data_IF_508749211281
#
_entry.id   IF_508749211281
#
_cell.length_a   1.000
_cell.length_b   1.000
_cell.length_c   1.000
_cell.angle_alpha   90.00
_cell.angle_beta   90.00
_cell.angle_gamma   90.00
#
_symmetry.space_group_name_H-M   'P 1'
#
loop_
_entity.id
_entity.type
_entity.pdbx_description
1 polymer ?
#
# COMPACT_ATOMS: atom_id res chain seq x y z
N UNK A 1 -10.52 -12.10 15.97
CA UNK A 1 -10.40 -10.95 16.43
C UNK A 1 -10.24 -9.82 15.54
N UNK A 2 -10.90 -8.97 15.93
CA UNK A 2 -10.82 -7.46 15.02
C UNK A 2 -9.44 -7.25 14.91
N UNK A 3 -8.69 -7.52 15.97
CA UNK A 3 -6.96 -7.02 16.15
C UNK A 3 -5.97 -7.47 16.34
N UNK A 4 -4.99 -7.27 15.52
CA UNK A 4 -4.06 -7.69 15.59
C UNK A 4 -3.06 -8.54 16.36
N UNK A 5 -2.06 -9.56 16.91
CA UNK A 5 -1.32 -9.88 18.00
C UNK A 5 -0.25 -8.76 17.91
N UNK A 6 0.47 -8.75 18.58
CA UNK A 6 1.53 -7.58 18.73
C UNK A 6 2.92 -8.25 18.35
N UNK A 7 3.03 -9.18 18.20
CA UNK A 7 4.13 -9.89 17.49
C UNK A 7 4.39 -10.45 16.45
N UNK A 8 2.89 -10.48 15.42
CA UNK A 8 2.73 -10.49 14.28
C UNK A 8 2.80 -9.14 13.31
N UNK A 9 2.22 -7.82 13.86
CA UNK A 9 2.35 -6.77 13.48
C UNK A 9 4.03 -6.14 13.48
N UNK A 10 4.51 -6.20 14.51
CA UNK A 10 6.08 -5.93 14.79
C UNK A 10 7.23 -6.98 13.92
N UNK A 11 6.62 -8.33 13.69
CA UNK A 11 7.29 -9.21 12.46
C UNK A 11 6.83 -8.89 11.01
N UNK A 12 5.37 -8.72 10.68
CA UNK A 12 5.35 -8.63 9.17
C UNK A 12 5.51 -7.31 8.91
N UNK A 13 5.28 -5.90 9.50
CA UNK A 13 5.75 -4.85 9.18
C UNK A 13 6.64 -4.11 9.12
N UNK A 14 7.95 -4.85 9.80
CA UNK A 14 9.42 -4.08 9.91
C UNK A 14 9.45 -3.73 8.63
N UNK A 15 9.92 -2.73 8.28
CA UNK A 15 10.52 -2.13 7.04
C UNK A 15 11.80 -2.40 6.46
N UNK A 16 12.53 -3.80 6.70
CA UNK A 16 13.95 -3.89 6.24
C UNK A 16 14.53 -4.47 4.99
N UNK A 17 15.35 -4.27 4.76
CA UNK A 17 15.73 -4.42 3.03
C UNK A 17 15.66 -5.33 2.67
N UNK A 18 16.30 -6.61 3.76
CA UNK A 18 16.21 -8.07 3.25
C UNK A 18 15.27 -8.64 4.24
N UNK A 19 14.39 -9.22 3.94
CA UNK A 19 13.01 -10.16 4.33
C UNK A 19 12.53 -11.51 4.24
N UNK A 20 14.16 -11.87 4.12
CA UNK A 20 13.75 -13.71 3.87
C UNK A 20 13.09 -14.62 4.38
N UNK A 21 11.99 -15.17 3.70
CA UNK A 21 11.39 -16.14 4.71
C UNK A 21 9.92 -15.71 4.67
N UNK A 22 9.60 -14.28 4.75
CA UNK A 22 8.05 -13.37 5.11
C UNK A 22 7.20 -14.04 3.93
N UNK A 23 6.62 -14.95 3.81
CA UNK A 23 5.94 -15.16 2.81
C UNK A 23 4.27 -14.86 3.13
N UNK A 24 3.80 -14.36 4.15
CA UNK A 24 2.85 -13.86 4.48
C UNK A 24 2.67 -12.12 4.03
N UNK A 25 1.64 -11.86 3.52
CA UNK A 25 1.48 -10.47 3.42
C UNK A 25 0.28 -10.28 4.18
N UNK A 26 -0.06 -9.47 4.93
CA UNK A 26 -0.94 -8.48 5.90
C UNK A 26 -1.54 -7.14 5.32
N UNK A 27 -2.49 -6.88 5.36
CA UNK A 27 -3.39 -5.37 4.42
C UNK A 27 -4.61 -5.41 5.84
N UNK A 28 -3.99 -3.91 6.57
CA UNK A 28 -5.17 -3.76 7.03
C UNK A 28 -5.56 -2.62 6.62
N UNK A 29 -7.28 -2.50 6.90
CA UNK A 29 -8.25 -1.72 6.09
C UNK A 29 -8.93 -0.21 7.00
N UNK A 30 -9.04 0.48 6.57
CA UNK A 30 -9.97 1.70 6.75
C UNK A 30 -11.00 2.07 5.12
N UNK A 31 -12.11 1.98 5.40
CA UNK A 31 -12.89 2.64 4.44
C UNK A 31 -14.13 3.51 4.95
N UNK A 32 -13.82 4.28 4.24
CA UNK A 32 -14.86 5.93 4.89
C UNK A 32 -15.41 6.14 3.19
N UNK A 33 -16.62 6.53 4.16
CA UNK A 33 -17.35 7.48 3.21
C UNK A 33 -17.83 9.14 3.61
N UNK A 34 -17.37 9.80 2.41
CA UNK A 34 -17.71 11.43 2.12
C UNK A 34 -18.91 11.47 1.83
N UNK A 35 -19.62 12.31 3.08
CA UNK A 35 -20.46 12.81 2.77
C UNK A 35 -19.87 14.35 3.09
N UNK A 36 -20.93 14.81 2.50
CA UNK A 36 -20.66 16.88 2.02
C UNK A 36 -20.26 17.34 2.71
N UNK A 37 -20.14 17.30 4.41
CA UNK A 37 -19.77 18.04 5.59
C UNK A 37 -18.12 16.94 6.27
N UNK A 38 -18.47 15.65 6.11
CA UNK A 38 -18.09 15.03 7.28
C UNK A 38 -17.64 13.78 6.77
N UNK A 39 -16.31 12.92 6.83
CA UNK A 39 -15.95 11.65 6.52
C UNK A 39 -16.44 10.76 8.17
N UNK A 40 -17.27 9.64 7.46
CA UNK A 40 -17.78 8.61 8.55
C UNK A 40 -16.62 7.31 8.12
N UNK A 41 -16.30 6.59 8.90
CA UNK A 41 -15.12 5.57 8.88
C UNK A 41 -16.77 4.15 8.61
N UNK A 42 -16.85 3.64 7.94
CA UNK A 42 -17.77 2.50 7.66
C UNK A 42 -17.02 0.96 8.19
N UNK A 43 -15.86 1.02 7.70
CA UNK A 43 -15.26 -0.68 8.40
C UNK A 43 -14.21 -0.17 8.00
N UNK A 44 -13.45 -1.43 9.45
CA UNK A 44 -11.86 -1.29 9.53
C UNK A 44 -11.48 -2.90 9.46
N UNK A 45 -10.62 -2.99 9.63
CA UNK A 45 -9.63 -4.48 10.03
C UNK A 45 -8.65 -4.72 9.35
N UNK A 46 -8.35 -5.56 9.57
CA UNK A 46 -6.89 -6.68 8.65
C UNK A 46 -7.07 -7.72 8.27
N UNK A 47 -6.67 -8.37 6.90
CA UNK A 47 -6.57 -9.45 6.42
C UNK A 47 -5.35 -9.90 6.20
N UNK A 48 -5.50 -10.82 6.07
CA UNK A 48 -3.88 -12.28 5.88
C UNK A 48 -4.12 -12.47 4.40
N UNK A 49 -3.30 -13.02 3.62
CA UNK A 49 -2.96 -13.95 2.51
C UNK A 49 -3.65 -14.96 2.66
N UNK A 50 -4.49 -16.29 2.30
CA UNK A 50 -4.63 -17.73 2.25
C UNK A 50 -4.21 -18.24 1.04
N UNK A 51 -3.92 -19.86 1.53
CA UNK A 51 -3.41 -20.60 0.65
C UNK A 51 -3.66 -19.99 -0.78
N UNK A 52 -3.02 -19.98 -1.69
CA UNK A 52 -3.18 -19.57 -3.47
C UNK A 52 -4.19 -18.62 -3.68
N UNK A 53 -4.03 -17.31 -2.94
CA UNK A 53 -5.11 -15.84 -2.78
C UNK A 53 -3.99 -15.38 -1.73
N UNK A 54 -4.18 -13.86 -2.82
CA UNK A 54 -3.07 -13.09 -2.08
C UNK A 54 -4.35 -11.88 -1.81
N UNK A 55 -3.47 -11.08 -0.38
CA UNK A 55 -4.55 -10.50 0.55
C UNK A 55 -5.59 -9.31 -0.60
N UNK A 56 -4.94 -8.54 -1.71
CA UNK A 56 -5.40 -7.75 -2.10
C UNK A 56 -7.07 -8.29 -3.26
N UNK A 57 -6.88 -9.53 -3.51
CA UNK A 57 -7.75 -10.12 -4.43
C UNK A 57 -9.22 -10.72 -3.09
N UNK A 58 -8.99 -11.12 -2.14
CA UNK A 58 -9.14 -11.20 -0.81
C UNK A 58 -10.17 -9.72 -0.65
N UNK A 59 -9.19 -8.61 -0.30
CA UNK A 59 -9.96 -7.33 0.10
C UNK A 59 -11.32 -7.49 -1.30
N UNK A 60 -10.85 -6.90 -2.56
CA UNK A 60 -11.44 -7.31 -3.89
C UNK A 60 -12.78 -8.11 -3.50
N UNK A 61 -13.15 -8.75 -3.17
CA UNK A 61 -14.55 -9.77 -3.01
C UNK A 61 -14.70 -9.52 -2.17
N UNK A 62 -14.00 -8.99 -0.85
CA UNK A 62 -14.69 -8.53 0.17
C UNK A 62 -16.01 -7.08 0.16
N UNK A 63 -14.87 -6.00 -0.64
CA UNK A 63 -15.19 -5.18 -0.36
C UNK A 63 -16.44 -4.82 -1.95
N UNK A 64 -16.55 -5.91 -2.84
CA UNK A 64 -17.74 -6.39 -3.93
C UNK A 64 -18.84 -6.59 -3.88
N UNK A 65 -18.52 -7.29 -2.50
CA UNK A 65 -19.97 -7.84 -1.97
C UNK A 65 -20.42 -6.64 -1.35
N UNK A 66 -20.10 -5.41 -1.08
CA UNK A 66 -21.11 -4.62 -0.59
C UNK A 66 -21.58 -3.92 -1.38
N UNK A 67 -23.25 -3.13 -1.25
CA UNK A 67 -23.79 -2.59 -1.72
C UNK A 67 -23.38 -0.90 -1.74
N UNK A 68 -22.32 -0.80 -2.61
CA UNK A 68 -21.85 0.34 -2.77
C UNK A 68 -22.83 1.91 -4.02
N UNK A 69 -23.29 2.48 -3.11
CA UNK A 69 -24.48 3.31 -3.45
C UNK A 69 -23.41 4.54 -4.68
N UNK A 70 -23.46 4.79 -6.26
CA UNK A 70 -23.06 5.18 -7.02
C UNK A 70 -23.08 6.55 -6.63
N UNK A 71 -24.18 7.53 -6.15
CA UNK A 71 -24.09 9.00 -5.79
C UNK A 71 -23.09 9.20 -4.93
N UNK A 72 -22.39 7.64 -4.11
CA UNK A 72 -21.28 9.14 -2.96
C UNK A 72 -20.02 7.99 -3.28
N UNK A 73 -18.99 8.81 -2.84
CA UNK A 73 -17.73 8.73 -2.68
C UNK A 73 -17.26 8.21 -1.66
N UNK A 74 -16.26 7.19 -1.73
CA UNK A 74 -15.60 6.28 -0.76
C UNK A 74 -14.36 6.03 -1.07
N UNK A 75 -13.97 6.26 0.12
CA UNK A 75 -11.86 6.40 0.80
C UNK A 75 -12.36 4.77 1.33
N UNK A 76 -11.00 4.52 0.43
CA UNK A 76 -10.22 3.08 0.73
C UNK A 76 -9.11 3.88 1.10
N UNK A 77 -8.30 2.88 2.53
CA UNK A 77 -7.06 3.27 3.11
C UNK A 77 -6.28 1.57 3.28
N UNK A 78 -5.24 1.52 2.75
CA UNK A 78 -4.52 0.41 3.04
C UNK A 78 -3.20 0.30 3.35
N UNK A 79 -2.69 -0.28 4.77
CA UNK A 79 -1.63 -0.55 4.73
C UNK A 79 -0.69 -2.39 4.64
N UNK A 80 -0.14 -2.11 4.16
CA UNK A 80 0.42 -3.02 3.78
C UNK A 80 1.54 -3.78 3.98
N UNK A 81 2.23 -5.03 4.05
CA UNK A 81 3.19 -5.74 4.96
C UNK A 81 3.74 -5.30 3.77
N UNK A 82 3.96 -5.67 2.39
CA UNK A 82 3.99 -5.97 0.98
C UNK A 82 3.76 -4.94 0.04
N UNK A 83 4.22 -4.42 -0.77
CA UNK A 83 3.67 -3.84 -1.97
C UNK A 83 2.76 -5.11 -2.62
N UNK A 84 1.84 -4.68 -3.68
CA UNK A 84 0.95 -5.48 -4.54
C UNK A 84 2.09 -6.21 -5.52
N UNK A 85 1.94 -7.26 -6.04
CA UNK A 85 2.58 -7.71 -6.89
C UNK A 85 1.82 -7.11 -8.33
N UNK A 86 2.13 -7.67 -9.39
CA UNK A 86 2.05 -7.16 -10.79
C UNK A 86 0.57 -7.46 -11.21
N UNK A 87 -0.05 -9.22 -11.11
CA UNK A 87 -1.16 -9.20 -11.11
C UNK A 87 -2.14 -8.62 -10.47
N UNK A 88 -2.08 -8.80 -8.95
CA UNK A 88 -2.30 -8.27 -8.22
C UNK A 88 -3.06 -6.36 -8.21
N UNK A 89 -1.91 -5.93 -8.93
CA UNK A 89 -2.16 -4.41 -9.19
C UNK A 89 -2.61 -4.35 -10.50
N UNK A 90 -2.78 -5.01 -11.37
CA UNK A 90 -3.70 -5.38 -12.77
C UNK A 90 -5.52 -5.30 -12.26
N UNK A 91 -5.45 -6.26 -10.94
CA UNK A 91 -6.91 -6.61 -10.68
C UNK A 91 -7.17 -5.35 -9.71
N UNK A 92 -6.47 -4.52 -9.12
CA UNK A 92 -6.65 -3.46 -8.40
C UNK A 92 -7.31 -2.35 -8.82
N UNK A 93 -6.34 -2.04 -10.45
CA UNK A 93 -6.76 -1.20 -11.25
C UNK A 93 -7.48 -1.39 -11.85
N UNK A 94 -8.03 -2.35 -12.65
CA UNK A 94 -9.53 -2.78 -13.35
C UNK A 94 -10.30 -2.35 -11.96
N UNK A 95 -10.63 -3.11 -11.03
CA UNK A 95 -11.19 -2.84 -10.13
C UNK A 95 -11.90 -1.38 -10.29
N UNK A 96 -10.61 -0.62 -9.75
CA UNK A 96 -10.84 0.85 -9.59
C UNK A 96 -11.22 1.87 -11.00
N UNK A 97 -11.09 1.20 -12.20
CA UNK A 97 -12.41 1.97 -13.18
C UNK A 97 -13.55 1.04 -13.32
N UNK A 98 -13.85 0.27 -12.60
CA UNK A 98 -15.17 -0.37 -12.78
C UNK A 98 -15.56 0.53 -11.21
N UNK A 99 -15.33 1.38 -10.43
CA UNK A 99 -16.18 1.50 -9.53
C UNK A 99 -15.31 3.26 -9.22
N UNK A 100 -15.52 4.15 -10.24
CA UNK A 100 -14.91 5.50 -10.07
C UNK A 100 -14.93 6.13 -9.13
N UNK A 101 -16.21 6.30 -8.22
CA UNK A 101 -16.74 7.18 -6.80
C UNK A 101 -15.86 6.19 -5.87
N UNK A 102 -14.83 5.47 -5.97
CA UNK A 102 -13.54 4.75 -4.83
C UNK A 102 -12.62 5.67 -5.32
N UNK A 103 -11.69 5.92 -4.08
CA UNK A 103 -10.49 6.55 -4.15
C UNK A 103 -10.03 5.38 -3.18
N UNK A 104 -8.26 5.08 -3.77
CA UNK A 104 -7.48 4.06 -3.00
C UNK A 104 -5.99 4.34 -2.50
N UNK A 105 -5.67 4.62 -1.47
CA UNK A 105 -4.30 4.72 -0.58
C UNK A 105 -4.14 3.71 -0.50
N UNK A 106 -2.93 3.63 -0.86
CA UNK A 106 -1.85 2.38 -0.31
C UNK A 106 -0.18 2.76 0.18
N UNK A 107 -0.35 2.40 1.68
CA UNK A 107 1.04 2.60 2.28
C UNK A 107 1.09 1.50 2.87
N UNK A 108 2.87 1.18 1.92
CA UNK A 108 3.28 0.04 2.20
C UNK A 108 4.69 -0.23 3.20
N UNK A 109 4.67 -0.87 3.86
CA UNK A 109 5.51 -1.14 4.54
C UNK A 109 7.12 -1.41 3.73
N UNK A 110 7.25 -2.89 2.61
CA UNK A 110 7.78 -2.55 1.93
C UNK A 110 7.82 -3.12 0.49
N UNK A 111 8.42 -2.97 -0.38
CA UNK A 111 8.14 -3.30 -1.85
C UNK A 111 8.82 -4.31 -2.05
N UNK A 112 7.55 -5.35 -2.65
CA UNK A 112 8.14 -6.64 -3.27
C UNK A 112 9.14 -6.66 -4.19
N UNK A 113 9.56 -8.27 -4.48
CA UNK A 113 10.85 -8.31 -5.50
C UNK A 113 11.03 -7.46 -6.57
N UNK A 114 12.23 -6.09 -6.06
CA UNK A 114 12.79 -5.32 -7.34
C UNK A 114 13.57 -5.53 -7.90
N UNK A 115 14.58 -7.08 -7.45
CA UNK A 115 15.63 -7.41 -7.63
C UNK A 115 15.77 -8.06 -9.41
N UNK A 116 14.76 -9.08 -9.79
CA UNK A 116 14.54 -9.49 -10.73
C UNK A 116 13.43 -8.95 -11.79
N UNK A 117 13.69 -7.74 -12.13
CA UNK A 117 13.74 -7.91 -14.02
C UNK A 117 12.43 -7.95 -15.09
N UNK A 118 11.12 -8.11 -14.38
CA UNK A 118 10.17 -8.55 -15.74
C UNK A 118 9.07 -8.13 -15.58
N UNK A 119 8.31 -7.38 -14.03
CA UNK A 119 6.86 -6.55 -14.38
C UNK A 119 6.70 -5.37 -13.42
N UNK A 120 7.40 -5.80 -12.01
CA UNK A 120 6.85 -5.25 -10.62
C UNK A 120 6.76 -3.52 -10.65
N UNK A 121 8.15 -2.86 -11.46
CA UNK A 121 7.81 -1.54 -11.96
C UNK A 121 6.22 -1.30 -12.29
N UNK A 122 5.95 -1.91 -13.92
CA UNK A 122 4.72 -1.42 -14.18
C UNK A 122 3.43 -2.43 -13.62
N UNK A 123 3.38 -2.94 -12.75
CA UNK A 123 2.26 -2.99 -12.01
C UNK A 123 2.08 -1.77 -10.99
N UNK A 124 2.81 -1.66 -10.17
CA UNK A 124 2.73 -0.22 -9.71
C UNK A 124 2.66 1.44 -10.45
N UNK A 125 3.36 1.01 -11.16
CA UNK A 125 2.99 2.42 -12.27
C UNK A 125 1.29 2.48 -12.86
N UNK A 126 0.49 0.88 -13.35
CA UNK A 126 -0.32 1.12 -13.22
C UNK A 126 -1.35 1.00 -12.69
N UNK A 127 -1.38 0.75 -11.33
CA UNK A 127 -2.02 1.06 -9.94
C UNK A 127 -2.01 2.62 -9.94
N UNK A 128 -0.74 3.22 -10.39
CA UNK A 128 -0.41 4.88 -10.35
C UNK A 128 -1.37 5.68 -11.12
N UNK A 129 -1.35 4.99 -12.78
CA UNK A 129 -2.37 5.60 -13.88
C UNK A 129 -3.62 5.37 -13.61
N UNK A 130 -4.24 4.63 -12.51
CA UNK A 130 -5.67 3.97 -12.18
C UNK A 130 -6.07 4.84 -11.19
N UNK A 131 -5.43 5.63 -10.96
CA UNK A 131 -5.45 7.05 -9.69
C UNK A 131 -5.72 6.49 -8.24
N UNK A 132 -4.49 5.49 -8.21
CA UNK A 132 -4.48 5.00 -6.83
C UNK A 132 -2.63 5.58 -6.46
N UNK A 133 -3.20 5.93 -5.18
CA UNK A 133 -2.33 7.17 -4.35
C UNK A 133 -1.20 5.72 -3.53
N UNK A 134 -0.09 5.61 -3.67
CA UNK A 134 0.84 4.75 -3.44
C UNK A 134 2.26 5.54 -3.08
N UNK A 135 2.32 5.13 -1.75
CA UNK A 135 3.38 5.65 -0.48
C UNK A 135 4.27 4.52 0.41
N UNK A 136 4.98 4.83 1.03
CA UNK A 136 5.62 4.06 1.93
C UNK A 136 5.72 4.54 3.13
N UNK A 137 4.99 3.31 4.22
CA UNK A 137 4.94 3.51 5.56
C UNK A 137 5.86 4.50 6.36
N UNK A 138 5.72 5.68 6.58
CA UNK A 138 6.55 6.08 8.07
C UNK A 138 6.30 6.07 9.27
N UNK A 139 6.64 6.88 10.33
CA UNK A 139 6.53 6.25 11.68
C UNK A 139 5.04 6.79 12.07
N UNK A 140 4.10 7.87 11.48
CA UNK A 140 3.04 8.42 11.69
C UNK A 140 2.35 7.52 11.34
N UNK A 141 2.94 6.31 10.05
CA UNK A 141 1.75 5.20 9.57
C UNK A 141 1.69 3.95 10.61
N UNK A 142 2.84 3.78 10.93
CA UNK A 142 2.91 2.66 11.92
C UNK A 142 2.52 2.64 13.17
N UNK A 143 2.78 4.56 13.75
CA UNK A 143 2.00 4.75 15.26
C UNK A 143 0.09 4.87 14.93
N UNK A 144 -0.42 4.81 13.92
CA UNK A 144 -1.41 4.74 13.60
C UNK A 144 -2.19 3.50 13.54
N UNK A 145 -1.47 2.46 12.52
CA UNK A 145 -1.77 1.04 12.10
C UNK A 145 -1.69 0.31 13.93
N UNK A 146 -0.56 0.95 14.60
CA UNK A 146 -0.36 -0.26 16.20
C UNK A 146 -1.22 0.59 16.88
N UNK A 147 -2.05 1.40 16.54
CA UNK A 147 -3.48 2.35 17.75
C UNK A 147 -4.80 1.51 17.04
N UNK A 148 -5.02 1.41 16.00
CA UNK A 148 -6.31 0.98 15.14
C UNK A 148 -6.44 -0.29 15.07
N UNK A 149 -5.17 -1.07 14.58
CA UNK A 149 -5.60 -2.67 14.53
C UNK A 149 -4.87 -3.80 14.83
N UNK A 150 -3.66 -3.26 16.07
CA UNK A 150 -3.10 -4.18 17.14
C UNK A 150 -3.56 -4.28 18.40
N UNK A 151 -3.33 -5.27 18.96
CA UNK A 151 -3.87 -5.27 20.89
C UNK A 151 -2.95 -5.06 21.15
N UNK A 152 -3.11 -3.61 21.68
CA UNK A 152 -2.37 -3.07 22.34
C UNK A 152 -2.97 -2.28 23.58
N UNK A 153 -2.31 -3.31 24.66
CA UNK A 153 -2.32 -2.32 26.20
C UNK A 153 -1.76 -1.04 26.66
N UNK A 154 -0.35 -1.09 25.80
CA UNK A 154 0.43 -0.10 26.55
C UNK A 154 0.25 1.51 25.62
N UNK A 155 -0.42 1.23 24.56
CA UNK A 155 -0.62 3.03 23.67
C UNK A 155 0.19 3.35 23.03
N UNK A 156 1.07 2.64 22.94
CA UNK A 156 2.68 3.34 22.48
C UNK A 156 3.43 2.35 21.73
N UNK A 157 3.36 3.05 20.47
CA UNK A 157 4.04 2.35 19.43
C UNK A 157 5.67 2.68 19.36
N UNK A 158 6.79 1.53 19.80
CA UNK A 158 8.36 1.74 19.77
C UNK A 158 8.21 1.57 18.47
N UNK A 159 9.01 2.39 17.52
CA UNK A 159 10.04 2.41 16.64
C UNK A 159 11.16 1.41 16.39
N UNK A 160 11.35 0.45 15.65
CA UNK A 160 12.33 -0.27 15.34
C UNK A 160 13.86 0.18 15.26
N UNK A 161 15.25 0.06 15.30
CA UNK A 161 16.42 0.84 14.80
C UNK A 161 15.99 0.74 12.98
N UNK A 162 16.34 1.83 12.85
CA UNK A 162 16.70 2.34 11.17
C UNK A 162 15.28 2.40 10.50
N UNK A 163 14.21 2.56 11.41
CA UNK A 163 12.88 2.44 10.65
C UNK A 163 12.98 3.61 9.65
N UNK A 164 13.24 5.12 10.15
CA UNK A 164 13.23 6.20 9.66
C UNK A 164 13.93 6.27 8.23
N UNK A 165 15.35 5.85 7.85
CA UNK A 165 15.92 6.05 7.28
C UNK A 165 15.81 4.61 5.84
N UNK A 166 14.96 3.60 6.96
CA UNK A 166 14.36 2.41 5.67
C UNK A 166 13.05 3.48 5.19
N UNK A 167 12.70 3.73 5.09
CA UNK A 167 11.34 4.67 4.88
C UNK A 167 11.71 5.58 3.65
N UNK A 168 12.55 6.56 4.07
CA UNK A 168 13.03 7.43 3.09
C UNK A 168 13.93 6.96 2.37
N UNK A 169 14.81 5.53 2.43
CA UNK A 169 15.22 4.74 1.71
C UNK A 169 14.29 4.16 0.13
N UNK A 170 13.31 3.92 0.83
CA UNK A 170 12.23 2.93 0.05
C UNK A 170 11.27 3.90 -0.56
N UNK A 171 11.05 5.09 0.14
CA UNK A 171 10.25 5.98 -0.70
C UNK A 171 10.99 6.81 -2.15
N UNK A 172 12.27 7.02 -1.96
CA UNK A 172 13.08 7.33 -2.88
C UNK A 172 12.65 6.03 -4.04
N UNK A 173 13.06 4.85 -4.04
CA UNK A 173 12.98 4.26 -4.85
C UNK A 173 11.43 4.17 -5.01
N UNK A 174 10.31 3.99 -4.64
CA UNK A 174 9.74 4.08 -4.99
C UNK A 174 8.75 5.35 -6.38
N UNK A 175 9.29 6.47 -6.17
CA UNK A 175 9.52 7.44 -6.72
C UNK A 175 10.01 7.21 -7.58
N UNK A 176 11.63 6.14 -8.15
CA UNK A 176 11.79 6.35 -9.23
C UNK A 176 10.50 5.34 -10.41
N UNK A 177 10.12 4.18 -9.28
CA UNK A 177 9.40 3.57 -9.84
C UNK A 177 7.90 3.83 -10.55
N UNK A 178 7.75 5.37 -9.75
CA UNK A 178 6.68 5.63 -10.53
C UNK A 178 6.96 7.13 -11.44
N UNK A 179 7.88 7.16 -11.25
CA UNK A 179 8.34 8.15 -12.06
C UNK A 179 8.26 7.89 -13.94
N UNK A 180 7.20 8.67 -14.57
CA UNK A 180 7.52 8.65 -16.31
C UNK A 180 8.67 8.23 -16.69
N UNK A 181 8.90 6.85 -17.52
CA UNK A 181 10.56 6.93 -18.46
C UNK A 181 10.90 7.97 -18.92
N UNK A 182 9.85 8.90 -19.63
CA UNK A 182 10.06 9.76 -20.69
C UNK A 182 10.98 10.97 -19.68
N UNK A 183 10.38 11.35 -18.70
CA UNK A 183 11.38 12.32 -17.51
C UNK A 183 12.59 11.81 -17.80
N UNK A 184 12.69 10.87 -17.72
CA UNK A 184 14.54 10.21 -16.96
C UNK A 184 15.20 10.24 -18.43
N UNK A 185 14.54 9.68 -19.91
CA UNK A 185 15.00 10.20 -20.78
C UNK A 185 15.08 11.89 -21.23
N UNK A 186 14.18 12.60 -21.13
CA UNK A 186 14.50 13.92 -20.91
C UNK A 186 15.59 14.45 -20.48
N UNK A 187 15.47 14.37 -18.94
CA UNK A 187 16.59 14.24 -18.23
C UNK A 187 18.54 13.82 -18.76
N UNK A 188 18.08 12.35 -18.78
CA UNK A 188 19.56 12.62 -19.36
C UNK A 188 19.70 12.90 -20.70
N UNK A 189 19.04 13.03 -21.78
CA UNK A 189 19.52 13.92 -22.97
C UNK A 189 19.35 15.41 -22.58
N UNK A 190 18.78 16.29 -21.22
CA UNK A 190 19.27 17.80 -21.36
C UNK A 190 20.91 17.55 -20.64
N UNK A 191 21.30 16.34 -19.67
CA UNK A 191 22.26 16.27 -18.93
C UNK A 191 23.27 16.31 -20.34
N UNK A 192 22.80 15.39 -21.10
CA UNK A 192 23.91 15.03 -22.25
C UNK A 192 24.32 16.50 -23.24
N UNK A 193 23.45 17.35 -23.36
CA UNK A 193 22.88 18.86 -23.82
C UNK A 193 23.85 19.47 -23.09
N UNK A 194 23.94 19.56 -21.93
CA UNK A 194 24.86 20.61 -21.15
C UNK A 194 26.52 19.32 -20.86
N UNK A 195 26.64 18.72 -21.64
CA UNK A 195 27.76 18.11 -21.25
C UNK A 195 28.32 18.01 -20.09
N UNK A 196 27.24 17.24 -19.25
CA UNK A 196 27.47 16.73 -18.14
C UNK A 196 27.82 15.38 -17.39
#
# INVERSE_FOLDING_TARGET
>A
SLLMKRKNFLYNFKNMRWAKGRRETYLCYVVKRRNSATSCSLDFGYLRNQMGCHVEVLFLRYISAWDLDPGRCYRITWFTSWSPCYDCARHVADFLRAYPNLSLRIFTARLYFCEDRKAEPEGLRRLHRAGAQIAIMTFKDYFYCWNTFVENREKTFKAWEGLHENSVRLSRQLRRILLPLYEVDDLRDAFKTLGL
#
